data_IF_925417331900
#
_entry.id   IF_925417331900
#
_cell.length_a   1.000
_cell.length_b   1.000
_cell.length_c   1.000
_cell.angle_alpha   90.00
_cell.angle_beta   90.00
_cell.angle_gamma   90.00
#
_symmetry.space_group_name_H-M   'P 1'
#
loop_
_entity.id
_entity.type
_entity.pdbx_description
1 polymer ?
#
# COMPACT_ATOMS: atom_id res chain seq x y z
N UNK A 1 -2.08 -10.93 8.49
CA UNK A 1 -1.90 -10.84 7.12
C UNK A 1 -0.55 -11.18 6.93
N UNK A 2 -0.25 -12.10 5.86
CA UNK A 2 0.96 -11.97 5.51
C UNK A 2 1.19 -11.23 4.34
N UNK A 3 2.75 -10.99 3.86
CA UNK A 3 2.96 -10.20 2.96
C UNK A 3 1.89 -10.54 1.85
N UNK A 4 2.31 -11.35 1.23
CA UNK A 4 1.54 -12.03 0.00
C UNK A 4 -0.08 -12.08 -0.04
N UNK A 5 -0.58 -12.16 1.26
CA UNK A 5 -2.07 -11.68 1.44
C UNK A 5 -2.22 -10.46 1.24
N UNK A 6 -1.11 -9.35 1.99
CA UNK A 6 -1.42 -7.94 1.57
C UNK A 6 -1.10 -7.36 -0.05
N UNK A 7 -0.40 -8.03 -0.32
CA UNK A 7 -0.21 -7.83 -2.00
C UNK A 7 -1.67 -8.19 -2.76
N UNK A 8 -1.88 -9.75 -2.65
CA UNK A 8 -2.84 -9.86 -3.13
C UNK A 8 -4.34 -9.31 -3.14
N UNK A 9 -4.41 -8.96 -1.57
CA UNK A 9 -6.00 -7.58 -1.33
C UNK A 9 -5.75 -6.33 -2.15
N UNK A 10 -4.43 -5.89 -2.22
CA UNK A 10 -4.11 -4.36 -3.08
C UNK A 10 -4.29 -5.06 -4.70
N UNK A 11 -3.53 -5.95 -5.11
CA UNK A 11 -3.96 -6.32 -6.40
C UNK A 11 -5.24 -6.26 -7.31
N UNK A 12 -5.81 -7.02 -6.36
CA UNK A 12 -7.45 -7.25 -6.48
C UNK A 12 -8.02 -6.09 -6.37
N UNK A 13 -7.89 -4.48 -5.83
CA UNK A 13 -9.25 -3.81 -5.55
C UNK A 13 -9.63 -3.75 -4.29
N UNK A 14 -8.87 -3.87 -3.29
CA UNK A 14 -9.39 -4.30 -1.96
C UNK A 14 -10.10 -2.68 -1.48
N UNK A 15 -11.36 -3.10 -0.58
CA UNK A 15 -11.58 -1.90 0.09
C UNK A 15 -11.09 -0.86 0.41
N UNK A 16 -11.51 0.65 0.94
CA UNK A 16 -10.68 1.37 1.73
C UNK A 16 -10.49 1.14 3.36
N UNK A 17 -11.44 0.06 4.07
CA UNK A 17 -11.72 -0.71 4.90
C UNK A 17 -10.60 -1.75 5.42
N UNK A 18 -10.61 -2.68 4.29
CA UNK A 18 -9.91 -3.54 4.24
C UNK A 18 -8.32 -3.11 4.28
N UNK A 19 -8.19 -1.69 3.79
CA UNK A 19 -6.41 -1.20 3.40
C UNK A 19 -6.25 -0.54 5.14
N UNK A 20 -7.38 0.20 5.71
CA UNK A 20 -7.07 0.88 7.20
C UNK A 20 -7.03 -0.35 8.34
N UNK A 21 -7.39 -1.54 7.81
CA UNK A 21 -7.31 -2.81 8.88
C UNK A 21 -5.96 -3.23 8.55
N UNK A 22 -5.14 -3.10 7.75
CA UNK A 22 -3.91 -3.48 7.28
C UNK A 22 -3.04 -3.25 8.09
N UNK A 23 -2.13 -4.20 8.73
CA UNK A 23 -1.18 -4.13 9.76
C UNK A 23 0.36 -4.31 9.25
N UNK A 24 1.37 -4.19 9.56
CA UNK A 24 2.65 -4.73 9.53
C UNK A 24 2.74 -6.21 9.88
N UNK A 25 3.01 -7.00 8.65
CA UNK A 25 3.34 -8.68 9.40
C UNK A 25 4.25 -9.01 10.06
N UNK A 26 5.13 -8.33 10.60
CA UNK A 26 6.39 -8.52 11.32
C UNK A 26 6.17 -7.67 12.82
N UNK A 27 5.53 -6.72 13.05
CA UNK A 27 5.31 -5.82 14.25
C UNK A 27 4.01 -5.73 14.68
N UNK A 28 3.07 -6.14 13.54
CA UNK A 28 1.57 -5.94 13.96
C UNK A 28 1.60 -4.25 13.96
N UNK A 29 2.53 -3.53 13.71
CA UNK A 29 2.17 -2.50 13.90
C UNK A 29 1.63 -1.18 12.77
N UNK A 30 0.93 0.07 12.78
CA UNK A 30 0.08 0.63 11.94
C UNK A 30 1.15 0.68 10.60
N UNK A 31 0.68 0.84 9.46
CA UNK A 31 1.77 1.05 8.07
C UNK A 31 0.54 2.39 7.61
N UNK A 32 1.66 2.63 6.90
CA UNK A 32 1.22 4.13 5.91
C UNK A 32 1.17 3.18 4.05
N UNK A 33 0.08 3.62 3.88
CA UNK A 33 0.06 2.89 2.34
C UNK A 33 0.63 4.46 0.85
N UNK A 34 1.01 4.16 0.18
CA UNK A 34 1.76 5.25 -1.02
C UNK A 34 1.09 5.01 -1.65
N UNK A 35 0.28 5.86 -2.83
CA UNK A 35 0.53 5.95 -4.11
C UNK A 35 1.44 6.84 -5.73
N UNK A 36 2.27 6.25 -6.35
CA UNK A 36 2.78 7.11 -7.39
C UNK A 36 1.94 7.73 -8.16
N UNK A 37 2.40 8.99 -8.20
CA UNK A 37 1.48 10.69 -8.60
C UNK A 37 1.23 10.22 -10.02
N UNK A 38 1.98 9.33 -10.68
CA UNK A 38 1.67 9.17 -12.01
C UNK A 38 1.78 8.34 -12.84
N UNK A 39 1.56 6.91 -12.20
CA UNK A 39 1.72 5.48 -12.23
C UNK A 39 0.90 4.95 -11.74
N UNK A 40 0.55 3.54 -12.08
CA UNK A 40 -1.04 3.18 -10.77
C UNK A 40 0.53 1.88 -9.94
N UNK A 41 1.29 2.37 -9.69
CA UNK A 41 1.79 1.44 -8.28
C UNK A 41 1.66 2.21 -7.03
N UNK A 42 1.98 1.74 -5.85
CA UNK A 42 1.94 1.53 -5.00
C UNK A 42 2.68 0.89 -3.52
N UNK A 43 3.52 1.31 -2.20
CA UNK A 43 3.68 1.03 -1.46
C UNK A 43 3.09 0.91 -0.22
N UNK A 44 3.62 -0.04 0.64
CA UNK A 44 3.20 0.03 2.27
C UNK A 44 4.29 0.11 3.26
N UNK A 45 4.23 1.24 3.82
CA UNK A 45 5.46 1.37 4.98
C UNK A 45 4.39 0.79 6.31
N UNK A 46 6.05 -0.12 7.26
CA UNK A 46 6.13 -0.02 8.43
C UNK A 46 5.71 1.41 9.29
N UNK A 47 4.96 1.66 9.87
CA UNK A 47 5.74 2.94 10.79
C UNK A 47 6.45 2.73 12.06
N UNK A 48 6.51 1.93 12.55
CA UNK A 48 7.33 1.52 13.67
C UNK A 48 9.05 0.57 13.19
N UNK A 49 8.54 -0.02 12.20
CA UNK A 49 9.87 -0.54 11.59
C UNK A 49 10.70 0.27 10.08
N UNK A 50 11.75 -0.05 9.61
CA UNK A 50 12.15 0.36 8.36
C UNK A 50 11.78 -0.57 6.97
N UNK A 51 11.24 -1.51 7.72
CA UNK A 51 10.45 -2.09 6.42
C UNK A 51 9.18 -1.60 5.32
N UNK A 52 9.63 -2.05 4.20
CA UNK A 52 8.44 -1.48 3.76
C UNK A 52 8.09 -2.63 2.46
N UNK A 53 7.26 -2.72 1.68
CA UNK A 53 6.59 -3.63 0.23
C UNK A 53 6.02 -3.17 -0.36
N UNK A 54 7.12 -3.13 -1.63
CA UNK A 54 6.69 -2.36 -2.99
C UNK A 54 5.77 -3.11 -3.73
N UNK A 55 4.89 -2.93 -4.62
CA UNK A 55 4.20 -2.98 -5.58
C UNK A 55 4.57 -2.21 -6.83
N UNK A 56 5.61 -2.66 -7.43
CA UNK A 56 6.00 -2.00 -8.87
C UNK A 56 5.16 -2.53 -9.76
N UNK A 57 4.57 -3.54 -9.81
CA UNK A 57 3.69 -3.97 -10.93
C UNK A 57 2.18 -2.54 -11.42
N UNK A 58 1.67 -1.98 -12.15
CA UNK A 58 0.90 -1.69 -12.18
C UNK A 58 -0.46 -2.20 -12.09
N UNK A 59 -1.13 -1.26 -11.12
CA UNK A 59 -2.47 -2.21 -10.67
C UNK A 59 -3.08 -1.49 -11.87
N UNK A 60 -4.13 -3.17 -12.53
CA UNK A 60 -4.79 -2.77 -14.05
C UNK A 60 -6.22 -1.90 -13.15
N UNK A 61 -6.47 -2.40 -12.20
CA UNK A 61 -7.92 -2.37 -12.14
C UNK A 61 -7.72 -0.93 -10.35
N UNK A 62 -7.20 0.17 -10.06
CA UNK A 62 -6.99 0.84 -9.02
C UNK A 62 -8.57 1.00 -8.26
N UNK A 63 -8.72 0.62 -7.03
CA UNK A 63 -10.08 1.11 -6.33
C UNK A 63 -10.39 2.77 -6.17
N UNK A 64 -11.32 3.34 -6.17
CA UNK A 64 -11.90 4.57 -6.25
C UNK A 64 -11.39 5.71 -5.41
N UNK A 65 -10.96 4.87 -4.22
CA UNK A 65 -10.39 5.68 -3.06
C UNK A 65 -8.52 5.82 -3.17
N UNK A 66 -8.26 5.28 -4.21
CA UNK A 66 -6.71 5.14 -4.52
C UNK A 66 -5.95 6.83 -4.85
N UNK A 67 -6.51 6.95 -5.11
CA UNK A 67 -6.09 8.34 -5.34
C UNK A 67 -5.75 9.88 -4.22
N UNK A 68 -6.80 9.09 -3.32
CA UNK A 68 -6.70 10.10 -1.68
C UNK A 68 -5.48 9.30 -1.33
N UNK A 69 -4.62 8.65 -1.29
CA UNK A 69 -3.53 8.30 -0.82
C UNK A 69 -2.29 8.93 -1.97
N UNK A 70 -1.85 9.31 -2.99
CA UNK A 70 -1.46 9.95 -3.96
C UNK A 70 -0.60 11.01 -2.61
N UNK A 71 0.95 10.70 -2.33
CA UNK A 71 1.81 11.54 -1.37
C UNK A 71 2.86 12.05 -2.46
N UNK A 72 3.33 13.09 -2.33
CA UNK A 72 4.19 13.65 -3.03
C UNK A 72 5.38 13.97 -2.69
N UNK A 73 5.78 12.77 -1.41
CA UNK A 73 7.11 12.51 -0.51
C UNK A 73 7.63 10.86 -0.78
N UNK A 74 6.43 9.71 -0.58
CA UNK A 74 7.00 8.87 -0.44
C UNK A 74 7.56 7.93 -1.50
N UNK A 75 7.59 8.80 -2.73
CA UNK A 75 8.04 8.27 -3.93
C UNK A 75 9.64 8.96 -4.49
N UNK A 76 9.58 9.82 -3.91
CA UNK A 76 10.80 11.14 -4.45
C UNK A 76 11.88 11.09 -2.76
N UNK A 77 11.72 10.11 -1.80
CA UNK A 77 12.82 9.67 -0.74
C UNK A 77 13.95 8.94 -0.90
#
# INVERSE_FOLDING_TARGET
MTHEEIRHALGSGCSEEELKAMRCPVCEGNVVFYVHPKRRSCFIRCQQDNGHMAMHEENPLPPDWWEKYVTQGGWMS
#
